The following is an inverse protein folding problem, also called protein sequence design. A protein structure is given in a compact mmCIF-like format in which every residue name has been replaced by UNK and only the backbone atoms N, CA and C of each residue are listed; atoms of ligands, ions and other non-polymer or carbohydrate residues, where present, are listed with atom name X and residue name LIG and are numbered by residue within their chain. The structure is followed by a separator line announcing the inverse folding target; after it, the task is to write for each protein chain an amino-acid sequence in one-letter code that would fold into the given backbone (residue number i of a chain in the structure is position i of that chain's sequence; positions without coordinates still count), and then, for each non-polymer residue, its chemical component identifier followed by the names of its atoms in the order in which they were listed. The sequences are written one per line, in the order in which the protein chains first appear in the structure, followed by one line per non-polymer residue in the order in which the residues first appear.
data_IF_470011348729
#
_entry.id   IF_470011348729
#
_cell.length_a   1.000
_cell.length_b   1.000
_cell.length_c   1.000
_cell.angle_alpha   90.00
_cell.angle_beta   90.00
_cell.angle_gamma   90.00
#
_symmetry.space_group_name_H-M   'P 1'
#
loop_
_entity.id
_entity.type
_entity.pdbx_description
1 polymer ?
#
# COMPACT_ATOMS: atom_id res chain seq x y z
N UNK A 1 3.08 11.47 -1.09
CA UNK A 1 2.59 9.77 -1.39
C UNK A 1 3.78 8.71 -0.88
N UNK A 2 3.35 7.82 -0.30
CA UNK A 2 4.04 6.36 0.02
C UNK A 2 3.83 5.93 -1.02
N UNK A 3 5.57 4.50 -1.22
CA UNK A 3 5.28 3.17 -1.98
C UNK A 3 3.97 2.64 -1.65
N UNK A 4 3.49 1.93 -0.47
CA UNK A 4 2.09 1.36 -0.82
C UNK A 4 1.12 2.25 -0.94
N UNK A 5 0.91 3.32 -1.39
CA UNK A 5 0.12 4.53 -1.93
C UNK A 5 0.56 4.43 -3.51
N UNK A 6 1.15 4.29 -3.76
CA UNK A 6 1.88 4.28 -5.60
C UNK A 6 1.72 2.77 -5.92
N UNK A 7 1.35 1.48 -5.04
CA UNK A 7 1.09 0.06 -5.29
C UNK A 7 0.04 -0.44 -5.62
N UNK A 8 -1.48 0.39 -4.13
CA UNK A 8 -2.45 0.63 -4.58
C UNK A 8 -3.08 1.34 -6.23
N UNK A 9 -2.35 2.08 -6.00
CA UNK A 9 -2.82 2.85 -7.38
C UNK A 9 -2.44 2.64 -9.21
N UNK A 10 -1.12 1.86 -8.55
CA UNK A 10 -0.82 0.97 -9.72
C UNK A 10 -2.14 -0.24 -10.34
N UNK A 11 -2.04 -1.16 -9.12
CA UNK A 11 -3.14 -2.16 -9.17
C UNK A 11 -4.33 -1.44 -9.68
N UNK A 12 -4.43 -0.51 -9.06
CA UNK A 12 -6.13 -0.02 -9.53
C UNK A 12 -6.29 0.58 -10.87
N UNK A 13 -5.27 0.24 -11.62
CA UNK A 13 -4.97 0.92 -13.07
C UNK A 13 -5.50 -0.22 -13.88
N UNK A 14 -5.50 -1.66 -12.96
CA UNK A 14 -5.75 -3.13 -14.66
C UNK A 14 -6.87 -3.62 -13.69
N UNK A 15 -7.31 -4.40 -14.59
CA UNK A 15 -8.58 -5.14 -14.25
C UNK A 15 -8.60 -6.17 -13.48
N UNK A 16 -9.93 -6.92 -12.45
CA UNK A 16 -9.55 -7.62 -11.70
C UNK A 16 -9.46 -9.08 -12.42
N UNK A 17 -10.14 -9.00 -13.83
CA UNK A 17 -9.89 -10.25 -14.55
C UNK A 17 -9.14 -9.44 -15.75
N UNK A 18 -7.86 -9.62 -16.00
CA UNK A 18 -7.29 -9.05 -17.04
C UNK A 18 -6.58 -10.28 -17.69
N UNK A 19 -5.94 -10.03 -19.04
CA UNK A 19 -4.65 -10.81 -19.53
C UNK A 19 -3.48 -10.98 -19.45
N UNK A 20 -2.74 -11.75 -19.94
CA UNK A 20 -1.43 -12.22 -18.71
C UNK A 20 -0.65 -10.95 -19.72
N UNK A 21 -0.62 -10.35 -20.03
CA UNK A 21 0.04 -9.12 -21.03
C UNK A 21 0.16 -7.78 -19.66
N UNK A 22 -1.54 -7.68 -19.35
CA UNK A 22 -1.88 -6.88 -18.57
C UNK A 22 -1.25 -7.00 -17.29
N UNK A 23 -1.69 -8.45 -17.07
CA UNK A 23 -0.71 -8.70 -15.45
C UNK A 23 0.98 -8.77 -15.42
N UNK A 24 1.38 -8.81 -16.85
CA UNK A 24 3.22 -8.60 -16.92
C UNK A 24 3.24 -7.18 -16.97
N UNK A 25 2.84 -6.00 -17.39
CA UNK A 25 2.25 -4.60 -17.18
C UNK A 25 2.91 -4.26 -15.83
N UNK A 26 1.80 -4.78 -15.31
CA UNK A 26 1.45 -4.28 -13.89
C UNK A 26 3.04 -4.72 -12.59
N UNK A 27 3.62 -5.95 -13.02
CA UNK A 27 3.95 -6.65 -11.94
C UNK A 27 5.51 -5.75 -13.16
N UNK A 28 5.94 -5.19 -13.80
CA UNK A 28 7.09 -4.24 -14.17
C UNK A 28 6.82 -3.19 -13.56
N UNK A 29 5.57 -2.81 -13.15
CA UNK A 29 5.25 -1.34 -12.55
C UNK A 29 5.57 -1.57 -10.99
N UNK A 30 5.30 -2.78 -10.67
CA UNK A 30 5.06 -2.80 -9.12
C UNK A 30 6.84 -3.28 -8.92
N UNK A 31 7.73 -3.55 -9.89
CA UNK A 31 9.35 -4.12 -9.90
C UNK A 31 10.07 -2.72 -9.67
N UNK A 32 9.58 -1.43 -9.85
CA UNK A 32 10.42 -0.44 -9.66
C UNK A 32 11.19 -0.40 -8.51
N UNK A 33 10.54 -0.45 -6.94
CA UNK A 33 10.81 -0.34 -5.76
C UNK A 33 10.78 -1.84 -4.92
N UNK A 34 10.27 -2.89 -5.68
CA UNK A 34 10.61 -4.05 -4.43
C UNK A 34 10.71 -4.88 -6.01
N UNK A 35 11.65 -5.86 -5.60
CA UNK A 35 11.85 -6.89 -6.62
C UNK A 35 11.13 -7.52 -6.85
N UNK A 36 10.28 -7.79 -8.33
CA UNK A 36 9.76 -8.87 -8.52
C UNK A 36 9.67 -9.48 -9.89
N UNK A 37 11.11 -9.73 -9.99
CA UNK A 37 12.43 -10.39 -11.28
C UNK A 37 11.46 -12.08 -11.53
N UNK A 38 12.14 -12.55 -10.86
CA UNK A 38 11.28 -13.68 -10.70
C UNK A 38 9.80 -14.05 -10.57
N UNK A 39 8.83 -13.15 -10.41
CA UNK A 39 7.70 -13.20 -10.93
C UNK A 39 7.25 -12.50 -12.50
N UNK A 40 7.94 -11.68 -12.68
CA UNK A 40 8.04 -11.35 -14.20
C UNK A 40 8.88 -11.83 -15.01
N UNK A 41 9.75 -12.92 -14.79
CA UNK A 41 10.40 -13.40 -15.80
C UNK A 41 9.44 -14.89 -16.24
N UNK A 42 8.14 -15.49 -14.93
CA UNK A 42 7.41 -16.36 -15.37
C UNK A 42 6.14 -15.73 -16.26
N UNK A 43 5.49 -14.49 -16.05
CA UNK A 43 4.84 -13.81 -16.68
C UNK A 43 5.42 -13.29 -18.19
N UNK A 44 6.22 -13.71 -18.34
CA UNK A 44 6.83 -12.88 -19.91
C UNK A 44 6.99 -14.40 -20.68
N UNK A 45 7.28 -15.53 -19.99
CA UNK A 45 6.74 -16.74 -20.85
C UNK A 45 5.29 -17.27 -21.00
N UNK A 46 4.71 -16.90 -20.12
CA UNK A 46 3.29 -16.82 -19.83
C UNK A 46 2.77 -15.95 -21.30
N UNK A 47 3.15 -14.80 -21.04
CA UNK A 47 2.77 -13.99 -22.26
C UNK A 47 3.16 -14.35 -23.37
N UNK A 48 4.20 -14.60 -24.04
CA UNK A 48 4.25 -15.23 -25.43
C UNK A 48 3.33 -16.40 -25.35
N UNK A 49 3.21 -17.50 -24.42
CA UNK A 49 1.73 -18.47 -24.54
C UNK A 49 0.63 -18.01 -24.87
N UNK A 50 0.47 -16.83 -24.65
CA UNK A 50 -1.14 -16.01 -24.56
C UNK A 50 -1.12 -15.60 -25.70
N UNK A 51 -0.08 -15.17 -26.54
CA UNK A 51 0.12 -14.89 -27.83
C UNK A 51 -0.32 -15.93 -29.08
N UNK A 52 0.15 -16.86 -28.54
CA UNK A 52 0.23 -18.18 -29.94
C UNK A 52 -1.12 -18.52 -29.61
N UNK A 53 -1.60 -18.88 -28.03
CA UNK A 53 -3.63 -18.90 -28.43
C UNK A 53 -4.34 -18.08 -28.91
N UNK A 54 -4.12 -16.85 -29.27
CA UNK A 54 -4.35 -15.76 -29.10
C UNK A 54 -4.55 -15.97 -31.31
N UNK A 55 -3.64 -16.15 -31.78
CA UNK A 55 -3.16 -16.43 -32.89
C UNK A 55 -3.80 -17.79 -33.80
N UNK A 56 -3.72 -18.48 -32.89
CA UNK A 56 -4.47 -19.99 -33.03
C UNK A 56 -6.15 -20.25 -32.91
N UNK A 57 -6.62 -19.12 -32.62
CA UNK A 57 -7.82 -18.73 -32.85
C UNK A 57 -9.13 -19.98 -31.55
N UNK A 58 -7.79 -20.45 -30.40
CA UNK A 58 -8.60 -21.47 -30.01
C UNK A 58 -9.69 -20.83 -29.28
N UNK A 59 -10.94 -21.60 -29.43
CA UNK A 59 -11.94 -21.43 -28.40
C UNK A 59 -11.92 -21.65 -27.15
N UNK A 60 -11.09 -22.65 -27.00
CA UNK A 60 -10.67 -22.33 -25.65
C UNK A 60 -9.60 -21.32 -24.32
N UNK A 61 -9.51 -20.34 -25.34
CA UNK A 61 -8.24 -19.73 -24.90
C UNK A 61 -8.71 -18.85 -23.54
N UNK A 62 -10.27 -18.21 -23.14
CA UNK A 62 -10.95 -17.98 -21.94
C UNK A 62 -10.50 -19.15 -20.93
N UNK A 63 -10.77 -20.60 -21.04
CA UNK A 63 -10.45 -21.05 -19.64
C UNK A 63 -8.92 -21.43 -20.04
N UNK A 64 -8.23 -21.31 -20.79
CA UNK A 64 -6.93 -21.44 -20.73
C UNK A 64 -6.15 -20.13 -19.83
N UNK A 65 -6.74 -18.91 -20.06
CA UNK A 65 -6.07 -17.47 -19.64
C UNK A 65 -6.87 -17.92 -18.06
N UNK A 66 -7.91 -18.49 -17.67
CA UNK A 66 -8.06 -18.63 -16.19
C UNK A 66 -7.66 -19.60 -15.65
N UNK A 67 -6.77 -20.46 -16.23
CA UNK A 67 -6.42 -21.61 -15.11
C UNK A 67 -4.81 -21.18 -15.50
N UNK A 68 -3.77 -20.42 -16.47
CA UNK A 68 -2.88 -20.10 -16.19
C UNK A 68 -2.49 -18.76 -15.11
N UNK A 69 -3.64 -18.03 -15.24
CA UNK A 69 -3.73 -16.88 -14.19
C UNK A 69 -3.73 -17.54 -12.65
N UNK A 70 -4.81 -18.54 -12.66
CA UNK A 70 -4.48 -19.24 -11.38
C UNK A 70 -3.26 -19.70 -10.77
N UNK A 71 -2.55 -20.56 -11.77
CA UNK A 71 -1.14 -21.24 -11.48
C UNK A 71 -0.46 -19.83 -11.41
N UNK A 72 -0.40 -18.86 -11.92
CA UNK A 72 0.31 -17.54 -11.44
C UNK A 72 0.58 -17.44 -10.10
N UNK A 73 -0.95 -16.95 -9.92
CA UNK A 73 -1.61 -16.58 -8.75
C UNK A 73 -1.37 -17.53 -7.23
N UNK A 74 -0.95 -18.45 -7.87
CA UNK A 74 -0.73 -20.02 -6.71
C UNK A 74 0.56 -19.67 -6.57
N UNK A 75 1.87 -19.73 -7.68
CA UNK A 75 3.11 -19.46 -7.41
C UNK A 75 3.58 -18.01 -6.50
N UNK A 76 2.52 -17.27 -7.02
CA UNK A 76 3.20 -15.92 -6.04
C UNK A 76 2.15 -16.10 -4.92
N UNK A 77 1.56 -16.53 -4.42
CA UNK A 77 0.98 -17.22 -2.92
C UNK A 77 2.30 -17.96 -1.90
N UNK A 78 2.63 -19.09 -2.57
CA UNK A 78 3.57 -19.77 -2.64
C UNK A 78 5.06 -19.33 -1.86
N UNK A 79 5.69 -18.13 -2.87
CA UNK A 79 6.45 -17.14 -2.57
C UNK A 79 6.68 -16.35 -1.42
N UNK A 80 5.44 -15.83 -1.21
CA UNK A 80 4.49 -14.92 -0.31
C UNK A 80 5.11 -15.64 1.28
N UNK A 81 4.54 -16.60 0.94
CA UNK A 81 4.66 -18.21 2.47
C UNK A 81 5.88 -18.41 2.64
N UNK A 82 6.67 -18.87 1.78
CA UNK A 82 8.20 -18.57 1.85
C UNK A 82 8.90 -17.69 2.75
N UNK A 83 8.90 -16.41 1.75
CA UNK A 83 9.04 -15.28 2.50
C UNK A 83 8.36 -14.97 4.20
N UNK A 84 7.21 -15.29 4.60
CA UNK A 84 6.60 -15.53 5.77
C UNK A 84 7.14 -16.02 6.66
N UNK A 85 7.66 -17.20 6.84
CA UNK A 85 8.26 -18.58 7.51
C UNK A 85 9.40 -17.99 7.87
N UNK A 86 10.27 -17.49 6.98
CA UNK A 86 11.72 -16.83 6.97
C UNK A 86 11.53 -15.40 7.77
N UNK A 87 10.16 -14.91 8.01
CA UNK A 87 10.28 -13.29 8.88
C UNK A 87 10.90 -12.54 7.88
N UNK A 88 10.83 -12.57 6.46
CA UNK A 88 11.58 -11.86 5.59
C UNK A 88 10.54 -11.01 4.81
N UNK A 89 10.58 -9.35 4.36
CA UNK A 89 9.61 -8.66 3.44
C UNK A 89 10.36 -8.58 2.18
N UNK A 90 9.49 -8.73 1.16
CA UNK A 90 9.78 -8.68 -0.24
C UNK A 90 10.74 -7.52 -0.19
N UNK A 91 12.12 -7.95 -0.82
CA UNK A 91 13.38 -6.91 -0.70
C UNK A 91 13.03 -5.90 -1.65
N UNK A 92 13.48 -4.90 -1.17
CA UNK A 92 13.71 -3.56 -1.75
C UNK A 92 14.95 -3.51 -2.48
N UNK A 93 13.93 -2.61 -3.89
CA UNK A 93 15.72 -2.33 -4.70
C UNK A 93 16.47 -0.97 -4.49
N UNK A 94 17.44 -1.61 -4.22
CA UNK A 94 18.68 0.03 -3.76
C UNK A 94 18.26 0.95 -4.91
N UNK A 95 18.52 2.42 -4.70
CA UNK A 95 18.22 3.76 -5.59
C UNK A 95 18.56 3.16 -6.97
N UNK A 96 19.73 2.54 -7.28
CA UNK A 96 20.19 2.65 -8.56
C UNK A 96 19.64 1.66 -9.36
N UNK A 97 19.27 0.42 -8.76
CA UNK A 97 18.15 -0.09 -9.21
C UNK A 97 16.73 -0.07 -9.58
N UNK A 98 16.35 0.71 -9.14
CA UNK A 98 14.87 1.37 -9.01
C UNK A 98 15.08 2.56 -9.52
N UNK A 99 15.88 3.34 -10.09
CA UNK A 99 16.14 4.28 -11.34
C UNK A 99 16.47 3.37 -12.67
N UNK A 100 17.18 2.27 -12.75
CA UNK A 100 17.36 1.76 -13.81
C UNK A 100 16.06 1.18 -14.32
N UNK A 101 15.38 0.46 -13.39
CA UNK A 101 14.50 0.02 -13.79
C UNK A 101 13.12 0.65 -14.30
N UNK A 102 13.23 2.03 -13.73
CA UNK A 102 12.18 3.25 -14.34
C UNK A 102 12.66 3.93 -15.36
N UNK A 103 14.19 4.00 -15.09
CA UNK A 103 14.34 4.46 -16.91
C UNK A 103 13.83 3.49 -17.97
N UNK A 104 14.03 2.26 -18.21
CA UNK A 104 13.85 1.26 -18.88
C UNK A 104 12.69 1.85 -19.66
N UNK A 105 11.47 1.22 -18.27
CA UNK A 105 10.02 1.40 -18.54
C UNK A 105 9.69 3.28 -19.16
N UNK A 106 10.61 4.16 -18.76
CA UNK A 106 10.29 5.42 -19.35
C UNK A 106 10.96 5.67 -20.81
N UNK A 107 11.84 4.75 -20.93
CA UNK A 107 12.64 4.03 -22.82
C UNK A 107 10.88 3.88 -23.21
N UNK A 108 10.60 2.90 -22.70
CA UNK A 108 9.30 2.35 -23.40
C UNK A 108 7.61 3.03 -23.83
N UNK A 109 8.00 4.37 -22.96
CA UNK A 109 6.67 4.83 -22.22
C UNK A 109 5.54 4.79 -23.63
N UNK A 110 6.03 5.31 -25.21
CA UNK A 110 5.08 5.65 -26.00
C UNK A 110 4.40 3.87 -26.37
N UNK A 111 5.07 3.41 -25.95
CA UNK A 111 4.19 2.18 -26.25
C UNK A 111 3.60 1.11 -25.53
N UNK A 112 2.96 1.98 -24.00
CA UNK A 112 1.71 1.72 -23.15
C UNK A 112 0.78 2.26 -23.58
N UNK A 113 -0.40 2.29 -22.94
CA UNK A 113 -1.43 2.42 -22.99
C UNK A 113 -2.00 3.94 -22.48
N UNK A 114 -2.59 4.95 -22.66
CA UNK A 114 -2.07 5.88 -21.82
C UNK A 114 -2.43 6.21 -20.14
N UNK A 115 -3.45 5.21 -19.78
CA UNK A 115 -3.36 5.16 -18.37
C UNK A 115 -1.70 4.34 -17.48
N UNK A 116 -1.07 3.96 -18.10
CA UNK A 116 -0.19 3.89 -17.99
C UNK A 116 1.07 4.77 -18.04
N UNK A 117 1.27 5.42 -19.08
CA UNK A 117 1.88 6.63 -19.55
C UNK A 117 1.95 7.81 -17.98
N UNK A 118 0.31 7.80 -18.36
CA UNK A 118 -0.05 8.71 -16.88
C UNK A 118 0.51 8.36 -15.63
N UNK A 119 0.61 7.26 -15.42
CA UNK A 119 0.74 6.55 -13.98
C UNK A 119 2.63 7.03 -13.90
N UNK A 120 3.27 6.33 -15.45
CA UNK A 120 4.72 6.81 -15.08
C UNK A 120 4.88 8.18 -15.28
N UNK A 121 4.24 9.46 -15.51
CA UNK A 121 4.47 10.87 -15.60
C UNK A 121 4.22 11.19 -14.45
N UNK A 122 3.22 10.25 -13.66
CA UNK A 122 2.98 11.12 -12.15
C UNK A 122 4.12 10.02 -11.39
N UNK A 123 4.82 9.30 -11.77
CA UNK A 123 5.68 8.57 -10.50
C UNK A 123 6.79 9.44 -11.12
N UNK A 124 7.23 9.93 -12.15
CA UNK A 124 8.26 11.07 -12.33
C UNK A 124 8.52 12.27 -11.92
N UNK A 125 6.75 12.86 -11.81
CA UNK A 125 6.67 14.20 -11.29
C UNK A 125 7.04 14.03 -9.53
N UNK A 126 6.82 12.97 -8.95
CA UNK A 126 6.85 12.63 -7.72
C UNK A 126 7.61 11.67 -7.00
N UNK A 127 8.82 11.78 -8.03
CA UNK A 127 10.37 10.85 -8.02
C UNK A 127 11.21 11.17 -6.94
N UNK A 128 11.33 12.06 -6.17
CA UNK A 128 12.50 12.71 -5.04
C UNK A 128 11.11 12.63 -4.25
N UNK A 129 9.84 12.61 -4.21
CA UNK A 129 9.47 12.29 -2.56
C UNK A 129 8.87 10.62 -2.28
N UNK A 130 9.08 9.82 -3.17
CA UNK A 130 8.85 8.56 -3.73
C UNK A 130 10.38 7.83 -3.21
N UNK A 131 11.28 8.45 -2.86
CA UNK A 131 13.12 7.93 -2.98
C UNK A 131 13.77 8.59 -1.69
N UNK A 132 13.21 9.67 -1.56
CA UNK A 132 13.50 10.17 -0.10
C UNK A 132 13.85 9.36 1.25
N UNK A 133 13.20 8.34 1.17
CA UNK A 133 13.00 7.27 2.41
C UNK A 133 14.64 6.79 2.08
N UNK A 134 15.20 6.56 0.58
CA UNK A 134 16.42 6.05 0.39
C UNK A 134 17.90 6.98 1.00
N UNK A 135 17.38 8.43 1.60
CA UNK A 135 18.62 9.01 2.08
C UNK A 135 18.64 9.59 3.49
N UNK A 136 17.49 8.81 4.02
CA UNK A 136 16.77 9.63 5.46
C UNK A 136 17.40 8.15 6.60
N UNK A 137 18.57 8.10 7.06
CA UNK A 137 18.44 6.77 7.93
C UNK A 137 17.30 6.65 8.85
N UNK A 138 16.65 5.30 9.11
CA UNK A 138 15.63 4.62 9.51
C UNK A 138 14.16 5.17 8.70
N UNK A 139 14.53 6.01 7.63
CA UNK A 139 13.29 6.21 7.65
C UNK A 139 12.20 5.29 6.60
N UNK A 140 11.36 4.67 6.58
CA UNK A 140 10.25 3.21 6.20
C UNK A 140 9.99 4.09 5.06
N UNK A 141 10.03 3.03 4.03
CA UNK A 141 9.78 3.24 2.34
C UNK A 141 7.85 3.29 2.79
N UNK A 142 7.08 3.39 3.33
CA UNK A 142 5.94 3.16 3.73
C UNK A 142 5.29 3.60 5.08
N UNK A 143 4.16 4.04 5.10
CA UNK A 143 3.92 4.71 6.08
C UNK A 143 2.99 4.00 6.83
N UNK A 144 2.70 2.07 6.86
CA UNK A 144 1.99 1.19 7.03
C UNK A 144 2.22 1.57 8.52
N UNK A 145 2.90 1.72 9.35
CA UNK A 145 3.45 1.82 10.74
C UNK A 145 2.53 3.00 11.55
N UNK A 146 2.52 3.72 10.48
CA UNK A 146 2.07 5.19 11.14
C UNK A 146 0.71 4.95 11.07
N UNK A 147 -0.18 4.50 9.75
CA UNK A 147 -1.28 4.45 9.43
C UNK A 147 -2.41 3.15 10.37
N UNK A 148 -1.46 2.23 10.70
CA UNK A 148 -1.87 1.01 11.15
C UNK A 148 -1.89 1.79 12.82
N UNK A 149 -1.09 2.32 13.38
CA UNK A 149 -1.17 2.97 14.66
C UNK A 149 -2.41 4.49 15.01
N UNK A 150 -2.23 4.78 13.98
CA UNK A 150 -3.65 5.68 13.70
C UNK A 150 -4.98 4.97 13.57
N UNK A 151 -5.20 4.07 12.80
CA UNK A 151 -5.99 2.93 12.74
C UNK A 151 -6.87 2.39 13.60
N UNK A 152 -6.07 2.00 14.59
CA UNK A 152 -6.29 0.93 15.89
C UNK A 152 -6.36 1.80 17.03
N UNK A 153 -5.50 3.34 17.30
CA UNK A 153 -5.81 4.22 18.32
C UNK A 153 -6.20 5.26 17.92
N UNK A 154 -7.34 5.96 16.74
CA UNK A 154 -8.12 6.53 16.51
C UNK A 154 -9.84 6.31 15.92
N UNK A 155 -10.61 6.62 16.90
CA UNK A 155 -12.15 6.77 16.36
C UNK A 155 -12.52 7.52 15.27
N UNK A 156 -13.26 6.92 14.32
CA UNK A 156 -13.22 7.95 12.93
C UNK A 156 -13.53 9.29 12.77
N UNK A 157 -14.17 9.83 14.15
CA UNK A 157 -14.44 11.44 14.43
C UNK A 157 -12.85 11.80 15.13
N UNK A 158 -12.07 11.74 15.46
CA UNK A 158 -10.56 11.69 15.63
C UNK A 158 -9.90 11.97 14.32
N UNK A 159 -9.35 10.88 13.82
CA UNK A 159 -9.24 11.12 12.03
C UNK A 159 -9.43 11.74 11.52
N UNK A 160 -10.78 12.62 11.78
CA UNK A 160 -10.84 13.63 10.47
C UNK A 160 -10.38 15.31 11.50
N UNK A 161 -9.66 15.60 13.03
CA UNK A 161 -9.36 16.26 13.53
C UNK A 161 -7.90 16.45 13.07
N UNK A 162 -7.77 15.31 12.85
CA UNK A 162 -5.97 15.43 12.43
C UNK A 162 -5.32 15.33 11.10
N UNK A 163 -6.75 15.94 10.14
CA UNK A 163 -6.46 15.90 9.13
C UNK A 163 -6.33 17.34 8.23
N UNK A 164 -5.39 18.42 9.46
CA UNK A 164 -4.83 19.60 9.29
C UNK A 164 -3.75 19.53 10.31
N UNK A 165 -2.45 20.42 9.46
CA UNK A 165 -1.72 20.67 10.55
C UNK A 165 -1.85 21.50 11.55
N UNK A 166 -3.19 22.33 12.25
CA UNK A 166 -3.59 22.98 13.14
C UNK A 166 -4.04 21.35 13.96
N UNK A 167 -5.02 20.48 13.22
CA UNK A 167 -4.98 19.43 14.55
C UNK A 167 -4.07 18.58 14.89
N UNK A 168 -3.44 18.44 13.69
CA UNK A 168 -2.05 17.62 14.56
C UNK A 168 -1.55 18.55 15.86
N UNK A 169 -1.17 19.80 15.54
CA UNK A 169 -0.51 20.65 16.28
C UNK A 169 -1.16 20.76 17.91
N UNK A 170 -2.83 20.52 17.60
CA UNK A 170 -3.61 20.75 18.79
C UNK A 170 -3.21 19.52 19.63
N UNK A 171 -3.40 18.15 19.04
CA UNK A 171 -3.21 16.75 19.31
C UNK A 171 -1.63 16.55 20.45
N UNK A 172 -0.60 16.89 19.71
CA UNK A 172 0.54 17.06 20.14
C UNK A 172 0.56 17.89 21.58
N UNK A 173 -0.06 19.29 21.34
CA UNK A 173 -0.22 19.55 22.81
C UNK A 173 -1.12 18.64 23.64
N UNK A 174 -1.98 18.51 23.39
CA UNK A 174 -3.12 17.71 24.20
C UNK A 174 -2.57 16.62 25.13
N UNK A 175 -1.61 15.81 23.95
CA UNK A 175 -0.68 14.51 24.91
C UNK A 175 0.67 15.15 25.49
N UNK A 176 0.95 16.03 25.09
CA UNK A 176 2.05 16.88 26.55
C UNK A 176 1.50 17.51 27.37
N UNK A 177 0.03 18.04 27.16
CA UNK A 177 -0.47 18.50 28.73
C UNK A 177 -0.85 17.14 29.45
N UNK A 178 -1.50 15.99 29.01
CA UNK A 178 -2.17 14.68 29.38
C UNK A 178 -0.51 14.04 30.33
N UNK A 179 0.48 13.97 29.31
CA UNK A 179 1.72 13.24 29.65
C UNK A 179 2.53 13.78 31.22
N UNK A 180 2.12 15.39 30.92
CA UNK A 180 2.22 16.50 32.16
C UNK A 180 1.44 16.50 33.64
N UNK A 181 0.39 15.60 33.22
CA UNK A 181 -0.17 15.56 34.20
C UNK A 181 -1.47 16.43 34.74
N UNK A 182 -1.71 17.36 33.69
CA UNK A 182 -1.98 18.59 33.82
C UNK A 182 -3.72 18.57 34.05
N UNK A 183 -4.11 17.84 32.66
CA UNK A 183 -5.38 16.90 32.94
C UNK A 183 -5.15 15.83 33.67
N UNK A 184 -5.51 15.85 35.19
CA UNK A 184 -5.83 15.18 35.65
C UNK A 184 -6.62 13.47 35.51
N UNK A 185 -6.26 13.07 36.29
CA UNK A 185 -7.26 11.37 35.88
C UNK A 185 -8.34 12.03 36.84
N UNK A 186 -9.94 11.60 36.31
CA UNK A 186 -11.23 11.68 36.82
C UNK A 186 -11.32 11.07 37.95
N UNK A 187 -10.78 11.72 38.78
CA UNK A 187 -10.86 11.08 40.50
C UNK A 187 -12.03 10.35 40.99
N UNK A 188 -13.23 10.62 40.44
CA UNK A 188 -14.46 10.40 40.77
C UNK A 188 -15.12 10.19 39.48
N UNK A 189 -15.53 9.05 39.39
CA UNK A 189 -16.72 8.61 38.30
C UNK A 189 -17.93 9.26 38.11
N UNK A 190 -18.44 8.99 37.18
CA UNK A 190 -19.81 10.03 37.08
C UNK A 190 -20.93 9.48 37.80
N UNK A 191 -21.17 7.84 38.18
CA UNK A 191 -21.73 7.27 39.14
C UNK A 191 -21.48 7.53 40.77
N UNK A 192 -20.23 7.63 40.96
CA UNK A 192 -19.64 8.32 42.29
C UNK A 192 -20.34 10.05 42.75
N UNK A 193 -20.24 10.85 41.41
CA UNK A 193 -20.75 11.67 41.25
C UNK A 193 -22.04 11.71 41.76
N UNK A 194 -23.40 11.13 41.01
CA UNK A 194 -24.45 10.53 41.34
C UNK A 194 -24.70 10.00 42.22
N UNK A 195 -24.32 9.25 42.58
CA UNK A 195 -24.36 8.58 44.62
C UNK A 195 -24.31 9.83 45.68
N UNK A 196 -24.02 11.18 45.19
CA UNK A 196 -23.33 11.86 46.15
C UNK A 196 -24.74 12.59 45.84
N UNK A 197 -25.57 12.73 45.27
CA UNK A 197 -26.96 13.42 44.96
C UNK A 197 -28.52 12.62 45.31
N UNK A 198 -28.14 10.92 45.45
CA UNK A 198 -28.82 10.33 46.26
C UNK A 198 -29.29 10.43 47.70
N UNK A 199 -28.47 11.91 48.55
CA UNK A 199 -28.95 11.37 49.91
C UNK A 199 -30.78 12.43 49.53
N UNK A 200 -30.70 13.24 48.33
CA UNK A 200 -31.56 14.62 48.37
C UNK A 200 -33.07 13.82 46.97
N UNK A 201 -33.12 12.50 46.96
CA UNK A 201 -33.87 11.44 46.69
C UNK A 201 -34.57 10.88 47.31
N UNK A 202 -34.12 10.77 49.08
CA UNK A 202 -34.97 10.70 50.41
C UNK A 202 -35.79 11.88 50.81
N UNK A 203 -36.99 12.31 49.96
CA UNK A 203 -38.25 13.03 50.36
C UNK A 203 -39.18 11.89 50.81
N UNK A 204 -39.06 10.81 52.40
CA UNK A 204 -39.91 10.34 53.02
C UNK A 204 -41.04 10.33 52.60
#
# INVERSE_FOLDING_TARGET
MCLLHLNKLIVGNFPKHGTIEQELIKYRLLNIFYNRDAEIEVLEGMAKEEQMMILKGDVKYMAWLKSNMSIFRQSVHERELKRRRKDENLEQRTFFEAVKVFATLMVEIDSFDAVIQKRLRMIEKNWKHLTEFYFVEDAPATNNLVENYYSTSLKTHRKKQLRTERGIRNQMKLSAIKRAGVLGKCEKTLLEVFLMFVPFLDTG
#
